data_IF_304399172860
#
_entry.id   IF_304399172860
#
_cell.length_a   1.000
_cell.length_b   1.000
_cell.length_c   1.000
_cell.angle_alpha   90.00
_cell.angle_beta   90.00
_cell.angle_gamma   90.00
#
_symmetry.space_group_name_H-M   'P 1'
#
loop_
_entity.id
_entity.type
_entity.pdbx_description
1 polymer ?
#
# COMPACT_ATOMS: atom_id res chain seq x y z
N UNK A 1 -23.70 -8.11 -1.10
CA UNK A 1 -22.64 -8.88 -2.15
C UNK A 1 -21.25 -8.75 -1.74
N UNK A 2 -20.60 -9.22 -2.02
CA UNK A 2 -18.86 -9.14 -2.07
C UNK A 2 -18.35 -8.64 -3.04
N UNK A 3 -18.92 -8.81 -4.27
CA UNK A 3 -18.68 -8.02 -5.40
C UNK A 3 -19.01 -6.45 -5.33
N UNK A 4 -20.33 -6.33 -4.83
CA UNK A 4 -20.67 -4.84 -4.56
C UNK A 4 -19.83 -4.15 -3.63
N UNK A 5 -19.35 -4.64 -2.62
CA UNK A 5 -18.79 -4.28 -1.89
C UNK A 5 -17.47 -3.58 -2.21
N UNK A 6 -16.99 -4.59 -3.07
CA UNK A 6 -15.44 -4.17 -3.21
C UNK A 6 -15.51 -3.02 -4.47
N UNK A 7 -16.66 -3.09 -5.17
CA UNK A 7 -17.11 -2.14 -6.20
C UNK A 7 -17.22 -0.67 -5.42
N UNK A 8 -18.02 -0.53 -4.58
CA UNK A 8 -17.79 0.42 -3.81
C UNK A 8 -17.06 1.20 -3.24
N UNK A 9 -16.31 -0.32 -3.05
CA UNK A 9 -14.87 0.18 -1.87
C UNK A 9 -14.00 0.94 -2.90
N UNK A 10 -13.48 -0.01 -4.45
CA UNK A 10 -12.83 0.94 -5.33
C UNK A 10 -13.32 2.16 -5.78
N UNK A 11 -14.47 2.43 -5.72
CA UNK A 11 -15.28 3.89 -6.16
C UNK A 11 -14.40 4.88 -4.85
N UNK A 12 -15.06 4.45 -3.76
CA UNK A 12 -14.67 5.29 -2.56
C UNK A 12 -13.15 6.03 -2.42
N UNK A 13 -12.34 5.11 -2.75
CA UNK A 13 -11.01 5.03 -2.71
C UNK A 13 -10.10 5.68 -3.47
N UNK A 14 -11.34 5.42 -5.13
CA UNK A 14 -10.48 5.88 -6.52
C UNK A 14 -9.62 5.20 -6.52
N UNK A 15 -9.55 3.56 -6.69
CA UNK A 15 -9.06 2.48 -6.61
C UNK A 15 -9.11 2.18 -8.01
N UNK A 16 -7.54 2.19 -8.84
CA UNK A 16 -7.80 1.61 -10.39
C UNK A 16 -7.75 -0.06 -10.36
N UNK A 17 -7.18 -0.63 -9.70
CA UNK A 17 -7.05 -2.38 -9.59
C UNK A 17 -6.49 -2.95 -8.34
N UNK A 18 -7.25 -3.87 -7.53
CA UNK A 18 -6.96 -4.51 -6.69
C UNK A 18 -6.09 -5.52 -6.74
N UNK A 19 -4.69 -5.64 -6.20
CA UNK A 19 -3.71 -6.29 -6.92
C UNK A 19 -3.45 -7.07 -5.20
N UNK A 20 -2.77 -8.87 -5.58
CA UNK A 20 -1.64 -8.51 -4.06
C UNK A 20 -0.33 -8.36 -4.08
N UNK A 21 0.45 -8.75 -3.42
CA UNK A 21 1.86 -8.38 -3.43
C UNK A 21 2.82 -8.64 -4.16
N UNK A 22 2.14 -10.06 -4.69
CA UNK A 22 2.75 -11.37 -5.19
C UNK A 22 2.35 -10.96 -6.87
N UNK A 23 1.43 -9.66 -7.15
CA UNK A 23 1.48 -9.50 -8.21
C UNK A 23 2.85 -8.42 -8.92
N UNK A 24 3.17 -7.28 -7.37
CA UNK A 24 4.07 -7.07 -8.11
C UNK A 24 5.39 -7.30 -8.20
N UNK A 25 5.34 -7.87 -9.39
CA UNK A 25 6.59 -8.71 -10.29
C UNK A 25 7.83 -7.24 -10.96
N UNK A 26 8.82 -7.74 -11.60
CA UNK A 26 9.77 -6.90 -11.96
C UNK A 26 9.06 -6.32 -13.71
N UNK A 27 8.36 -7.72 -13.87
CA UNK A 27 7.46 -7.33 -15.82
C UNK A 27 6.69 -6.36 -14.84
N UNK A 28 5.61 -6.47 -13.99
CA UNK A 28 4.72 -5.66 -13.67
C UNK A 28 5.09 -4.13 -13.46
N UNK A 29 6.09 -4.00 -12.45
CA UNK A 29 7.05 -2.75 -12.97
C UNK A 29 7.05 -2.31 -14.17
N UNK A 30 7.91 -2.75 -15.21
CA UNK A 30 7.99 -3.05 -16.30
C UNK A 30 7.04 -1.99 -16.83
N UNK A 31 5.63 -2.98 -16.89
CA UNK A 31 4.87 -2.44 -17.56
C UNK A 31 4.40 -1.41 -16.92
N UNK A 32 4.59 -1.28 -15.62
CA UNK A 32 3.79 -0.05 -15.32
C UNK A 32 4.57 1.83 -15.59
N UNK A 33 5.97 1.16 -15.95
CA UNK A 33 6.83 2.18 -16.36
C UNK A 33 6.40 2.83 -17.63
N UNK A 34 5.98 2.05 -17.96
CA UNK A 34 5.68 2.84 -19.85
C UNK A 34 5.01 4.03 -19.65
N UNK A 35 3.52 4.10 -18.90
CA UNK A 35 2.89 5.26 -18.70
C UNK A 35 3.20 6.17 -17.91
N UNK A 36 4.89 5.90 -17.65
CA UNK A 36 5.14 7.38 -16.71
C UNK A 36 5.56 8.47 -18.00
N UNK A 37 6.04 9.36 -17.82
CA UNK A 37 5.90 10.17 -16.45
C UNK A 37 4.32 10.33 -15.84
N UNK A 38 4.23 10.48 -14.74
CA UNK A 38 2.65 10.39 -14.17
C UNK A 38 2.80 12.13 -13.84
N UNK A 39 1.71 12.46 -13.43
CA UNK A 39 1.20 13.97 -13.27
C UNK A 39 -0.20 14.20 -13.47
N UNK A 40 -0.27 15.91 -13.55
CA UNK A 40 -1.43 16.49 -14.54
C UNK A 40 -1.83 15.79 -15.53
N UNK A 41 -2.89 15.27 -15.42
CA UNK A 41 -3.58 14.41 -16.77
C UNK A 41 -2.86 13.50 -17.14
N UNK A 42 -2.04 12.65 -16.51
CA UNK A 42 -1.20 11.22 -16.70
C UNK A 42 -1.40 10.85 -15.11
N UNK A 43 -2.05 10.38 -13.78
CA UNK A 43 -1.92 10.20 -12.73
C UNK A 43 -1.53 9.16 -12.89
N UNK A 44 -0.76 8.38 -11.80
CA UNK A 44 -0.14 7.14 -11.20
C UNK A 44 -0.78 6.41 -10.55
N UNK A 45 -1.45 5.14 -11.10
CA UNK A 45 -2.64 4.39 -10.66
C UNK A 45 -2.42 3.91 -9.30
N UNK A 46 -3.57 3.66 -8.59
CA UNK A 46 -3.75 3.45 -7.10
C UNK A 46 -4.52 2.14 -7.11
N UNK A 47 -3.42 1.13 -6.69
CA UNK A 47 -3.83 0.16 -6.22
C UNK A 47 -4.12 -0.67 -4.37
N UNK A 48 -5.11 -1.33 -4.79
CA UNK A 48 -5.55 -1.84 -3.64
C UNK A 48 -5.08 -3.30 -3.31
N UNK A 49 -4.85 -3.49 -2.28
CA UNK A 49 -4.29 -4.85 -1.10
C UNK A 49 -5.06 -5.03 -0.11
N UNK A 50 -5.09 -6.48 0.21
CA UNK A 50 -5.64 -6.77 1.53
C UNK A 50 -4.97 -7.40 1.77
N UNK A 51 -5.52 -8.07 3.31
CA UNK A 51 -5.02 -8.71 3.74
C UNK A 51 -3.44 -8.42 4.66
N UNK A 52 -3.44 -7.62 4.69
CA UNK A 52 -1.92 -6.88 5.12
C UNK A 52 -1.59 -6.83 6.53
N UNK A 53 -0.93 -7.07 6.73
CA UNK A 53 -0.41 -7.36 8.17
C UNK A 53 1.15 -6.57 8.13
N UNK A 54 1.23 -5.76 9.29
CA UNK A 54 2.83 -5.60 9.62
C UNK A 54 3.54 -6.43 10.04
N UNK A 55 4.93 -6.81 9.68
CA UNK A 55 6.25 -7.49 9.65
C UNK A 55 6.62 -7.40 10.76
N UNK A 56 6.68 -6.69 11.58
CA UNK A 56 6.98 -6.61 13.16
C UNK A 56 8.69 -5.04 13.14
N UNK A 57 8.26 -4.21 12.04
CA UNK A 57 9.07 -3.48 12.01
C UNK A 57 8.49 -2.35 11.99
N UNK A 58 7.05 -1.65 11.38
CA UNK A 58 6.88 -0.78 10.93
C UNK A 58 7.13 -0.06 12.34
N UNK A 59 7.37 1.64 12.03
CA UNK A 59 7.30 2.56 13.16
C UNK A 59 6.45 4.09 12.55
N UNK A 60 6.28 4.57 13.69
CA UNK A 60 5.91 6.51 13.48
C UNK A 60 7.69 7.05 13.29
N UNK A 61 7.09 7.91 12.38
CA UNK A 61 8.35 8.62 11.95
C UNK A 61 7.83 10.37 11.74
N UNK A 62 8.89 11.71 11.73
CA UNK A 62 8.30 12.53 11.71
C UNK A 62 7.31 13.04 12.81
N UNK A 63 8.18 12.42 14.07
CA UNK A 63 6.78 13.33 15.36
C UNK A 63 5.83 12.33 15.01
N UNK A 64 5.84 11.39 15.19
CA UNK A 64 4.72 10.57 15.27
C UNK A 64 3.39 11.38 13.42
N UNK A 65 3.73 11.68 13.27
CA UNK A 65 2.95 11.93 12.14
C UNK A 65 2.39 11.45 11.36
N UNK A 66 3.59 10.10 10.58
CA UNK A 66 3.95 9.46 9.36
C UNK A 66 3.62 7.91 9.87
N UNK A 67 3.57 7.03 9.47
CA UNK A 67 4.36 5.88 9.41
C UNK A 67 5.32 5.52 8.20
N UNK A 68 6.26 4.34 8.46
CA UNK A 68 7.23 4.26 7.64
C UNK A 68 6.89 2.49 8.31
N UNK A 69 6.40 2.23 7.03
CA UNK A 69 5.65 0.52 7.28
C UNK A 69 6.61 -0.31 6.55
N UNK A 70 7.14 -1.65 7.27
CA UNK A 70 7.39 -3.09 6.65
C UNK A 70 6.32 -3.88 6.98
N UNK A 71 5.80 -4.10 5.65
CA UNK A 71 4.69 -5.08 5.49
C UNK A 71 4.44 -6.27 4.57
N UNK A 72 3.61 -7.11 4.94
CA UNK A 72 3.67 -8.49 4.06
C UNK A 72 1.79 -8.89 4.19
N UNK A 73 1.26 -9.73 2.88
CA UNK A 73 0.29 -10.50 3.46
C UNK A 73 0.11 -11.39 4.01
N UNK A 74 -0.80 -11.87 4.66
CA UNK A 74 -1.24 -12.25 5.55
C UNK A 74 -0.93 -13.88 4.91
N UNK A 75 -0.88 -14.18 3.56
CA UNK A 75 -1.11 -15.33 2.69
C UNK A 75 0.19 -15.57 2.32
N UNK A 76 1.35 -15.10 2.42
CA UNK A 76 3.10 -14.78 2.14
C UNK A 76 3.85 -13.59 2.67
N UNK A 77 4.11 -14.28 3.76
CA UNK A 77 4.83 -13.30 4.76
C UNK A 77 6.41 -13.49 4.47
N UNK A 78 6.92 -14.17 3.32
CA UNK A 78 8.17 -14.12 2.80
C UNK A 78 7.98 -12.58 1.87
N UNK A 79 7.38 -12.00 1.43
CA UNK A 79 7.33 -11.38 0.35
C UNK A 79 7.00 -9.97 1.33
N UNK A 80 7.90 -9.25 1.55
CA UNK A 80 7.78 -7.81 2.06
C UNK A 80 8.04 -6.73 1.47
N UNK A 81 7.07 -5.90 1.71
CA UNK A 81 7.76 -4.54 1.34
C UNK A 81 7.58 -3.11 1.92
N UNK A 82 8.63 -2.57 1.52
CA UNK A 82 8.87 -1.08 2.27
C UNK A 82 7.68 0.11 1.80
N UNK A 83 6.92 0.61 2.78
CA UNK A 83 5.54 1.80 2.49
C UNK A 83 5.98 2.89 3.47
N UNK A 84 5.32 4.15 2.81
CA UNK A 84 5.48 5.48 3.46
C UNK A 84 3.95 5.74 3.39
N UNK A 85 3.07 5.75 4.57
CA UNK A 85 1.83 6.02 4.98
C UNK A 85 1.98 7.62 6.17
N UNK A 86 2.05 9.07 4.92
CA UNK A 86 2.15 10.58 5.16
C UNK A 86 1.11 10.77 6.24
N UNK A 87 1.20 11.59 7.46
CA UNK A 87 -0.07 11.53 8.12
C UNK A 87 -1.12 10.77 8.42
N UNK A 88 -0.08 9.55 8.18
CA UNK A 88 -1.32 8.37 9.63
C UNK A 88 -0.78 7.90 10.53
N UNK A 89 0.50 8.71 10.93
CA UNK A 89 0.77 8.57 12.21
C UNK A 89 -0.26 8.00 13.49
N UNK A 90 -1.50 8.12 13.74
CA UNK A 90 -2.47 7.61 15.29
C UNK A 90 -2.62 6.35 14.43
N UNK A 91 -2.45 5.83 13.51
CA UNK A 91 -3.03 4.44 12.98
C UNK A 91 -1.70 3.29 13.58
N UNK A 92 -0.10 4.00 14.14
CA UNK A 92 0.77 3.26 14.59
C UNK A 92 -0.28 1.78 15.43
N UNK A 93 -0.45 2.33 16.87
CA UNK A 93 -0.66 1.21 17.63
C UNK A 93 -1.92 -0.03 16.88
N UNK A 94 -2.86 0.82 16.11
CA UNK A 94 -3.55 -0.55 15.23
C UNK A 94 -2.71 -1.41 14.23
N UNK A 95 -1.86 -1.01 13.24
CA UNK A 95 -0.57 -1.19 12.56
C UNK A 95 -0.18 -2.56 13.45
N UNK A 96 1.01 -2.01 14.70
CA UNK A 96 1.70 -2.45 15.51
C UNK A 96 1.07 -3.75 15.85
N UNK A 97 -0.13 -3.83 16.56
CA UNK A 97 -1.22 -4.51 17.14
C UNK A 97 -1.25 -6.04 15.89
N UNK A 98 -0.23 -5.51 14.48
CA UNK A 98 -0.88 -7.01 13.64
C UNK A 98 -2.40 -7.07 13.32
N UNK A 99 -2.88 -6.16 13.44
CA UNK A 99 -4.38 -6.20 13.06
C UNK A 99 -4.20 -6.27 11.65
N UNK A 100 -5.04 -7.34 10.69
CA UNK A 100 -5.12 -7.40 9.33
C UNK A 100 -5.42 -6.28 8.87
N UNK A 101 -5.15 -5.38 7.78
CA UNK A 101 -5.99 -4.24 7.21
C UNK A 101 -5.82 -4.52 5.01
N UNK A 102 -5.97 -3.17 4.57
CA UNK A 102 -5.80 -3.03 3.82
C UNK A 102 -5.38 -1.30 3.13
N UNK A 103 -4.69 -1.46 2.11
CA UNK A 103 -3.99 -0.64 1.82
C UNK A 103 -4.37 0.12 0.41
N UNK A 104 -4.46 1.29 0.05
CA UNK A 104 -4.60 2.34 -1.32
C UNK A 104 -3.27 2.87 -1.35
N UNK A 105 -2.48 2.20 -2.39
CA UNK A 105 -1.51 2.97 -2.59
C UNK A 105 -0.53 2.97 -4.03
N UNK A 106 0.07 4.10 -4.40
CA UNK A 106 0.95 3.95 -5.30
C UNK A 106 2.23 3.17 -5.39
N UNK A 107 2.69 2.55 -6.25
CA UNK A 107 4.13 2.22 -6.31
C UNK A 107 5.24 3.18 -7.10
N UNK A 108 6.16 3.34 -6.17
CA UNK A 108 7.38 3.86 -6.70
C UNK A 108 8.53 3.56 -6.44
N UNK A 109 9.70 4.30 -7.24
CA UNK A 109 11.13 3.59 -7.16
C UNK A 109 11.93 4.77 -6.87
N UNK A 110 12.44 4.37 -5.75
CA UNK A 110 13.93 5.23 -5.01
C UNK A 110 14.82 5.00 -5.42
N UNK A 111 15.87 5.97 -5.76
CA UNK A 111 16.93 5.74 -6.47
C UNK A 111 18.07 5.98 -4.64
N UNK A 112 18.76 5.35 -4.40
CA UNK A 112 19.19 5.06 -2.99
C UNK A 112 20.60 4.34 -3.15
N UNK A 113 21.51 5.13 -3.13
CA UNK A 113 23.42 4.61 -3.10
C UNK A 113 23.80 3.78 -3.92
N UNK A 114 23.14 4.00 -5.29
CA UNK A 114 23.02 3.34 -6.29
C UNK A 114 22.26 1.86 -6.31
N UNK A 115 21.39 1.89 -5.78
CA UNK A 115 20.52 1.14 -5.79
C UNK A 115 18.90 1.62 -5.87
N UNK A 116 18.38 0.68 -6.20
CA UNK A 116 16.81 0.95 -7.36
C UNK A 116 15.93 0.32 -6.42
N UNK A 117 15.20 0.80 -5.36
CA UNK A 117 14.52 0.11 -4.70
C UNK A 117 12.68 0.57 -4.94
N UNK A 118 11.85 -0.17 -4.60
CA UNK A 118 10.47 -0.21 -4.38
C UNK A 118 10.05 0.27 -3.43
N UNK A 119 9.42 1.29 -3.28
CA UNK A 119 8.28 1.72 -2.06
C UNK A 119 6.82 2.06 -2.47
N UNK A 120 6.52 1.82 -1.36
CA UNK A 120 4.44 1.77 -1.54
C UNK A 120 4.26 2.82 -1.05
N UNK A 121 3.92 3.91 -1.55
CA UNK A 121 3.14 5.46 -1.03
C UNK A 121 1.67 5.00 -1.14
N UNK A 122 1.70 4.76 0.71
CA UNK A 122 0.41 4.40 1.16
C UNK A 122 -0.49 5.69 1.35
N UNK A 123 -1.40 5.71 0.68
CA UNK A 123 -2.31 6.77 0.17
C UNK A 123 -3.73 6.86 1.68
N UNK A 124 -4.15 4.97 1.88
CA UNK A 124 -4.80 5.43 2.76
C UNK A 124 -4.79 3.82 3.65
N UNK A 125 -5.10 3.87 4.92
CA UNK A 125 -4.82 2.41 5.38
C UNK A 125 -7.07 2.48 6.35
N UNK A 126 -6.92 1.14 5.57
CA UNK A 126 -8.69 1.03 6.00
C UNK A 126 -8.37 -0.63 6.81
N UNK A 127 -8.93 -0.61 7.89
CA UNK A 127 -9.57 -1.95 8.67
C UNK A 127 -10.52 -2.40 8.47
N UNK A 128 -10.37 -4.01 9.11
CA UNK A 128 -11.48 -4.92 8.48
C UNK A 128 -12.84 -4.44 9.14
N UNK A 129 -12.82 -3.57 10.42
CA UNK A 129 -14.33 -3.25 10.65
C UNK A 129 -14.66 -2.16 9.98
N UNK A 130 -13.52 -1.32 9.21
CA UNK A 130 -14.48 -0.01 8.26
C UNK A 130 -14.24 -0.63 6.95
N UNK A 131 -14.58 -1.74 6.47
CA UNK A 131 -14.48 -2.28 5.18
C UNK A 131 -16.32 -3.19 5.19
N UNK A 132 -16.73 -3.49 6.69
CA UNK A 132 -18.33 -3.65 6.34
C UNK A 132 -17.94 -5.09 6.86
N UNK A 133 -16.95 -5.58 7.53
CA UNK A 133 -16.65 -7.16 7.57
C UNK A 133 -17.42 -7.21 8.88
#
# INVERSE_FOLDING_TARGET
>A
NITDDLQSLCDELNVDLEIDFSDITPKFVRVLKQFAPFGPGNMAPVFLSRNVVDNGTSRSVGNKKHLKLTINQQQDSSLVFAGIAFQKGDDYLRVHSKEPFSICYCIEKNFWQGKTNLQLNVKDIKFSEEMGC
#
